data_IF_603655441306
#
_entry.id   IF_603655441306
#
_cell.length_a   1.000
_cell.length_b   1.000
_cell.length_c   1.000
_cell.angle_alpha   90.00
_cell.angle_beta   90.00
_cell.angle_gamma   90.00
#
_symmetry.space_group_name_H-M   'P 1'
#
loop_
_entity.id
_entity.type
_entity.pdbx_description
1 polymer ?
#
# COMPACT_ATOMS: atom_id res chain seq x y z
N UNK A 1 30.70 -2.33 -11.43
CA UNK A 1 29.37 -1.53 -11.05
C UNK A 1 28.12 -2.47 -11.75
N UNK A 2 27.57 -3.40 -11.40
CA UNK A 2 26.63 -3.62 -11.82
C UNK A 2 25.22 -3.03 -11.91
N UNK A 3 24.78 -3.01 -13.36
CA UNK A 3 23.55 -1.79 -13.26
C UNK A 3 22.57 -3.09 -13.23
N UNK A 4 21.87 -2.96 -12.37
CA UNK A 4 20.30 -3.83 -11.74
C UNK A 4 19.58 -3.23 -13.01
N UNK A 5 19.30 -3.76 -14.02
CA UNK A 5 18.09 -2.99 -15.07
C UNK A 5 16.83 -3.75 -14.48
N UNK A 6 16.53 -2.77 -13.65
CA UNK A 6 14.69 -2.94 -13.57
C UNK A 6 13.66 -3.35 -14.61
N UNK A 7 13.96 -4.42 -15.38
CA UNK A 7 12.99 -4.29 -16.13
C UNK A 7 11.11 -4.19 -15.86
N UNK A 8 10.53 -3.69 -16.08
CA UNK A 8 9.08 -3.52 -15.81
C UNK A 8 8.50 -4.29 -16.54
N UNK A 9 8.35 -5.69 -16.17
CA UNK A 9 7.30 -6.28 -16.43
C UNK A 9 5.74 -5.30 -16.56
N UNK A 10 5.04 -5.68 -17.71
CA UNK A 10 4.09 -5.34 -18.25
C UNK A 10 3.03 -6.77 -17.72
N UNK A 11 2.53 -6.31 -16.38
CA UNK A 11 1.53 -7.92 -16.42
C UNK A 11 -0.05 -6.98 -17.46
N UNK A 12 -0.49 -7.74 -17.76
CA UNK A 12 -1.84 -7.18 -18.12
C UNK A 12 -2.81 -7.95 -16.41
N UNK A 13 -3.29 -7.18 -15.76
CA UNK A 13 -4.18 -7.58 -14.80
C UNK A 13 -5.52 -7.22 -15.80
N UNK A 14 -6.16 -8.68 -15.73
CA UNK A 14 -8.08 -8.17 -15.83
C UNK A 14 -8.13 -8.51 -14.36
N UNK A 15 -8.84 -7.22 -14.00
CA UNK A 15 -10.15 -7.76 -12.38
C UNK A 15 -11.59 -7.70 -13.22
N UNK A 16 -12.20 -8.56 -12.64
CA UNK A 16 -13.69 -8.60 -12.63
C UNK A 16 -14.48 -9.05 -11.17
N UNK A 17 -15.07 -7.84 -11.05
CA UNK A 17 -16.04 -8.03 -9.47
C UNK A 17 -17.48 -8.38 -9.88
N UNK A 18 -17.95 -9.22 -8.77
CA UNK A 18 -19.40 -9.56 -9.01
C UNK A 18 -19.85 -9.59 -7.64
N UNK A 19 -20.73 -8.73 -7.67
CA UNK A 19 -21.58 -8.99 -6.29
C UNK A 19 -22.38 -10.30 -6.41
N UNK A 20 -22.17 -11.21 -5.21
CA UNK A 20 -23.11 -11.90 -4.68
C UNK A 20 -24.33 -11.71 -4.09
N UNK A 21 -25.50 -12.21 -4.32
CA UNK A 21 -26.85 -11.61 -3.40
C UNK A 21 -26.77 -12.00 -2.33
N UNK A 22 -27.05 -10.82 -1.03
CA UNK A 22 -26.50 -10.99 0.17
C UNK A 22 -28.45 -10.61 0.56
N UNK A 23 -28.53 -11.06 2.12
CA UNK A 23 -29.53 -10.94 2.32
C UNK A 23 -29.78 -9.67 3.09
N UNK A 24 -28.18 -9.12 4.21
CA UNK A 24 -28.10 -8.45 5.15
C UNK A 24 -27.73 -7.20 4.66
N UNK A 25 -28.85 -6.48 4.79
CA UNK A 25 -28.39 -4.69 4.23
C UNK A 25 -27.21 -4.06 4.42
N UNK A 26 -26.25 -4.31 5.87
CA UNK A 26 -25.11 -4.17 6.34
C UNK A 26 -23.88 -4.82 5.60
N UNK A 27 -23.44 -6.08 4.90
CA UNK A 27 -22.67 -6.26 4.65
C UNK A 27 -23.02 -6.74 2.67
N UNK A 28 -22.11 -6.64 2.32
CA UNK A 28 -21.80 -7.00 0.49
C UNK A 28 -20.46 -8.29 0.93
N UNK A 29 -21.13 -9.21 -0.03
CA UNK A 29 -19.76 -10.43 -0.47
C UNK A 29 -19.60 -10.38 -1.80
N UNK A 30 -18.32 -10.01 -2.11
CA UNK A 30 -17.45 -9.94 -3.72
C UNK A 30 -16.75 -11.21 -3.19
N UNK A 31 -16.90 -11.11 -5.06
CA UNK A 31 -15.93 -12.09 -5.70
C UNK A 31 -15.02 -11.68 -6.88
N UNK A 32 -13.53 -11.62 -6.51
CA UNK A 32 -12.77 -11.01 -7.25
C UNK A 32 -12.19 -11.87 -8.04
N UNK A 33 -11.75 -11.92 -9.27
CA UNK A 33 -10.47 -12.74 -9.54
C UNK A 33 -9.36 -11.89 -10.15
N UNK A 34 -8.70 -12.32 -10.48
CA UNK A 34 -7.07 -11.76 -10.65
C UNK A 34 -6.33 -12.75 -11.95
N UNK A 35 -6.29 -12.54 -12.89
CA UNK A 35 -5.43 -13.40 -13.63
C UNK A 35 -4.43 -12.56 -14.46
N UNK A 36 -3.18 -13.58 -14.44
CA UNK A 36 -1.60 -12.53 -14.73
C UNK A 36 -1.69 -13.90 -15.47
N UNK A 37 -0.82 -13.48 -16.75
CA UNK A 37 -0.39 -13.74 -17.61
C UNK A 37 1.08 -12.93 -17.63
N UNK A 38 2.17 -13.66 -17.39
CA UNK A 38 3.40 -12.99 -17.46
C UNK A 38 4.45 -13.40 -18.32
N UNK A 39 4.88 -12.48 -19.24
CA UNK A 39 5.94 -12.15 -20.10
C UNK A 39 6.76 -11.92 -19.65
N UNK A 40 8.05 -12.81 -19.85
CA UNK A 40 9.60 -12.56 -19.47
C UNK A 40 9.92 -11.23 -20.32
N UNK A 41 10.22 -10.32 -19.99
CA UNK A 41 11.65 -9.23 -20.85
C UNK A 41 12.32 -10.00 -21.85
N UNK A 42 12.38 -9.52 -23.20
CA UNK A 42 13.35 -10.03 -24.36
C UNK A 42 14.49 -10.92 -23.52
N UNK A 43 15.28 -11.78 -23.58
CA UNK A 43 16.48 -11.80 -23.51
C UNK A 43 16.59 -12.06 -22.21
N UNK A 44 15.92 -12.22 -21.07
CA UNK A 44 15.60 -12.39 -19.87
C UNK A 44 15.74 -14.04 -19.80
N UNK A 45 16.99 -14.09 -18.97
CA UNK A 45 17.72 -15.89 -18.32
C UNK A 45 16.81 -16.32 -16.99
N UNK A 46 16.15 -16.82 -16.75
CA UNK A 46 15.97 -17.19 -15.12
C UNK A 46 14.63 -17.48 -14.53
N UNK A 47 14.05 -17.87 -13.41
CA UNK A 47 13.08 -17.25 -12.80
C UNK A 47 12.46 -16.59 -13.15
N UNK A 48 11.16 -17.05 -12.56
CA UNK A 48 9.98 -15.50 -12.54
C UNK A 48 9.47 -15.87 -11.20
N UNK A 49 9.59 -15.11 -10.67
CA UNK A 49 8.79 -14.56 -9.31
C UNK A 49 7.99 -13.82 -9.46
N UNK A 50 6.41 -13.71 -8.79
CA UNK A 50 5.58 -12.99 -8.17
C UNK A 50 5.05 -13.01 -7.18
N UNK A 51 5.12 -11.68 -6.89
CA UNK A 51 4.44 -11.45 -5.25
C UNK A 51 3.16 -10.43 -5.61
N UNK A 52 1.95 -11.51 -5.29
CA UNK A 52 0.50 -10.62 -5.21
C UNK A 52 0.45 -10.04 -3.86
N UNK A 53 0.07 -8.81 -3.54
CA UNK A 53 -0.54 -9.29 -1.74
C UNK A 53 -1.59 -9.27 -1.91
N UNK A 54 -2.28 -9.98 -0.94
CA UNK A 54 -3.39 -10.24 -0.40
C UNK A 54 -4.17 -9.49 0.65
N UNK A 55 -5.59 -9.06 0.70
CA UNK A 55 -6.41 -8.79 1.88
C UNK A 55 -5.93 -8.97 3.28
N UNK A 56 -6.22 -8.90 4.14
CA UNK A 56 -6.53 -8.99 5.70
C UNK A 56 -8.00 -9.20 6.16
N UNK A 57 -8.70 -9.51 6.90
CA UNK A 57 -9.83 -9.43 7.97
C UNK A 57 -9.40 -8.39 8.59
N UNK A 58 -10.45 -7.13 8.97
CA UNK A 58 -10.41 -6.37 10.18
C UNK A 58 -12.17 -6.01 10.20
N UNK A 59 -12.50 -4.96 11.52
CA UNK A 59 -14.02 -4.65 11.52
C UNK A 59 -14.74 -4.80 10.42
N UNK A 60 -14.58 -4.34 9.65
CA UNK A 60 -15.15 -3.99 8.20
C UNK A 60 -14.93 -4.74 6.67
N UNK A 61 -14.38 -5.84 6.87
CA UNK A 61 -14.07 -6.77 6.31
C UNK A 61 -13.50 -8.17 6.60
N UNK A 62 -14.31 -8.88 6.11
CA UNK A 62 -13.92 -10.49 6.29
C UNK A 62 -13.48 -11.18 4.78
N UNK A 63 -11.71 -11.58 5.04
CA UNK A 63 -11.62 -12.55 3.90
C UNK A 63 -12.04 -13.94 4.20
N UNK A 64 -12.99 -14.39 3.10
CA UNK A 64 -13.85 -15.84 3.52
C UNK A 64 -12.96 -16.75 3.10
N UNK A 65 -12.52 -16.47 1.77
CA UNK A 65 -11.68 -17.53 1.13
C UNK A 65 -10.58 -16.75 -0.18
N UNK A 66 -9.56 -17.28 0.31
CA UNK A 66 -8.16 -17.21 -1.03
C UNK A 66 -7.73 -18.74 -1.58
N UNK A 67 -8.32 -18.58 -3.12
CA UNK A 67 -7.93 -19.84 -3.81
C UNK A 67 -6.83 -19.18 -5.18
N UNK A 68 -6.01 -20.15 -5.49
CA UNK A 68 -5.48 -19.64 -6.31
C UNK A 68 -5.19 -21.03 -7.58
N UNK A 69 -5.32 -20.83 -8.31
CA UNK A 69 -4.49 -21.75 -9.51
C UNK A 69 -3.81 -21.67 -10.69
N UNK A 70 -2.47 -21.90 -11.23
CA UNK A 70 -1.50 -22.33 -12.00
C UNK A 70 -0.52 -22.90 -12.45
N UNK A 71 0.05 -22.88 -13.37
CA UNK A 71 1.61 -23.63 -13.93
C UNK A 71 2.51 -23.29 -13.20
N UNK A 72 2.45 -22.58 -11.97
CA UNK A 72 3.65 -22.43 -11.47
C UNK A 72 4.74 -23.91 -10.82
N UNK A 73 5.77 -23.58 -11.16
CA UNK A 73 6.34 -24.63 -10.29
C UNK A 73 6.14 -24.51 -8.56
N UNK A 74 5.84 -23.11 -7.93
CA UNK A 74 6.02 -22.92 -7.08
C UNK A 74 4.95 -22.18 -6.30
N UNK A 75 4.09 -22.10 -5.26
CA UNK A 75 2.96 -21.28 -4.59
C UNK A 75 2.68 -21.43 -3.50
N UNK A 76 2.95 -20.25 -2.40
CA UNK A 76 1.99 -20.50 -1.19
C UNK A 76 2.40 -19.21 -0.73
N UNK A 77 1.24 -18.99 0.23
CA UNK A 77 0.81 -17.88 0.89
C UNK A 77 2.10 -17.71 1.79
N UNK A 78 2.75 -16.46 2.20
CA UNK A 78 3.50 -15.90 3.18
C UNK A 78 2.84 -15.56 4.33
N UNK A 79 2.88 -15.64 5.32
CA UNK A 79 2.63 -14.96 6.80
C UNK A 79 3.70 -14.65 7.66
N UNK A 80 3.31 -14.28 8.76
CA UNK A 80 4.11 -14.31 10.05
C UNK A 80 5.44 -12.76 9.48
N UNK A 81 5.27 -12.47 9.06
CA UNK A 81 6.00 -10.73 9.15
C UNK A 81 5.13 -10.13 10.18
N UNK A 82 6.26 -8.94 10.94
CA UNK A 82 6.02 -7.84 11.85
C UNK A 82 4.67 -7.12 12.05
N UNK A 83 4.05 -7.19 10.45
CA UNK A 83 3.00 -6.76 10.07
C UNK A 83 1.65 -6.98 9.82
N UNK A 84 1.53 -8.45 9.85
CA UNK A 84 1.04 -9.30 9.30
C UNK A 84 0.20 -9.33 8.03
N UNK A 85 1.38 -8.64 7.16
CA UNK A 85 0.84 -8.49 5.53
C UNK A 85 0.92 -10.49 5.79
N UNK A 86 -0.24 -10.45 4.82
CA UNK A 86 -0.22 -11.69 3.68
C UNK A 86 0.17 -11.39 1.83
N UNK A 87 0.92 -12.40 1.56
CA UNK A 87 1.37 -12.13 0.44
C UNK A 87 1.30 -13.87 -0.14
N UNK A 88 0.96 -14.15 -1.86
CA UNK A 88 0.96 -14.95 -2.33
C UNK A 88 2.02 -15.02 -3.19
N UNK A 89 3.17 -15.82 -3.22
CA UNK A 89 3.90 -15.94 -3.81
C UNK A 89 4.10 -16.94 -4.94
N UNK A 90 4.56 -16.28 -5.96
CA UNK A 90 4.22 -17.36 -7.34
C UNK A 90 5.62 -17.51 -7.66
N UNK A 91 6.40 -19.18 -8.53
CA UNK A 91 7.44 -19.14 -9.36
C UNK A 91 7.54 -19.84 -10.29
N UNK A 92 7.85 -19.65 -11.41
CA UNK A 92 8.04 -19.92 -12.25
C UNK A 92 9.33 -20.80 -12.60
N UNK A 93 9.55 -22.00 -13.21
CA UNK A 93 11.26 -22.04 -13.94
C UNK A 93 11.66 -21.14 -15.02
N UNK A 94 12.93 -20.91 -15.50
CA UNK A 94 13.52 -20.02 -16.27
C UNK A 94 13.03 -20.91 -18.00
N UNK A 95 12.43 -21.92 -18.10
CA UNK A 95 12.25 -22.50 -19.24
C UNK A 95 10.71 -22.65 -19.46
N UNK A 96 9.70 -22.08 -18.65
CA UNK A 96 8.16 -21.99 -18.70
C UNK A 96 7.87 -21.62 -20.25
N UNK A 97 7.22 -22.17 -20.69
CA UNK A 97 6.43 -21.63 -21.75
C UNK A 97 5.53 -20.69 -21.43
N UNK A 98 5.06 -20.85 -20.15
CA UNK A 98 3.70 -19.43 -19.87
C UNK A 98 3.71 -19.79 -18.67
N UNK A 99 3.41 -18.37 -17.92
CA UNK A 99 3.55 -18.00 -16.41
C UNK A 99 2.09 -17.82 -16.67
N UNK A 100 1.29 -18.53 -15.70
CA UNK A 100 -0.17 -18.12 -15.69
C UNK A 100 -0.81 -18.36 -14.08
N UNK A 101 -1.01 -17.41 -13.44
CA UNK A 101 -1.77 -17.27 -12.44
C UNK A 101 -3.54 -17.09 -12.28
N UNK A 102 -3.78 -17.57 -11.67
CA UNK A 102 -5.17 -16.94 -11.18
C UNK A 102 -5.45 -16.94 -10.02
N UNK A 103 -5.93 -16.11 -9.30
CA UNK A 103 -6.22 -15.86 -8.07
C UNK A 103 -7.90 -15.21 -7.93
N UNK A 104 -8.77 -16.25 -6.75
CA UNK A 104 -9.76 -15.69 -6.32
C UNK A 104 -9.61 -15.31 -5.31
N UNK A 105 -10.37 -13.98 -4.82
CA UNK A 105 -10.69 -13.98 -3.66
C UNK A 105 -12.45 -13.85 -3.24
N UNK A 106 -12.67 -14.53 -1.86
CA UNK A 106 -13.89 -13.87 -1.95
C UNK A 106 -13.96 -13.48 -0.45
N UNK A 107 -14.69 -11.65 -0.44
CA UNK A 107 -14.41 -10.91 0.75
C UNK A 107 -15.76 -10.36 1.18
N UNK A 108 -16.37 -10.86 2.42
CA UNK A 108 -17.52 -10.04 2.95
C UNK A 108 -16.81 -8.45 3.55
N UNK A 109 -17.62 -7.35 3.12
CA UNK A 109 -17.42 -5.97 3.41
C UNK A 109 -18.58 -5.71 4.34
N UNK A 110 -18.42 -4.77 5.38
CA UNK A 110 -19.75 -4.10 5.70
C UNK A 110 -19.77 -2.86 5.48
N UNK A 111 -20.81 -1.89 5.36
CA UNK A 111 -20.80 -0.87 5.08
C UNK A 111 -19.88 -0.12 6.76
N UNK A 112 -19.72 1.17 5.70
CA UNK A 112 -18.59 1.96 6.96
C UNK A 112 -18.94 3.57 6.65
N UNK A 113 -19.25 4.31 7.37
CA UNK A 113 -19.04 5.82 7.18
C UNK A 113 -17.88 6.45 8.20
N UNK A 114 -16.93 6.10 7.20
CA UNK A 114 -15.68 6.53 8.12
C UNK A 114 -15.43 8.44 8.94
N UNK A 115 -15.93 8.94 7.81
CA UNK A 115 -16.45 10.23 8.24
C UNK A 115 -17.62 10.84 8.11
N UNK A 116 -18.64 10.00 8.76
CA UNK A 116 -19.76 10.42 9.46
C UNK A 116 -20.00 11.51 9.55
N UNK A 117 -21.02 12.51 9.16
CA UNK A 117 -20.98 13.81 9.12
C UNK A 117 -21.15 14.93 10.64
N UNK A 118 -19.92 15.27 10.87
CA UNK A 118 -19.46 16.09 12.53
C UNK A 118 -18.97 14.67 13.06
N UNK A 119 -18.41 13.41 12.43
CA UNK A 119 -17.80 12.59 13.34
C UNK A 119 -16.05 12.94 13.95
N UNK A 120 -15.85 14.09 13.68
CA UNK A 120 -14.96 14.78 14.33
C UNK A 120 -15.11 16.52 14.84
N UNK A 121 -16.63 16.80 14.84
CA UNK A 121 -16.93 17.95 15.69
C UNK A 121 -16.39 18.22 16.75
N UNK A 122 -16.90 16.74 17.51
CA UNK A 122 -17.21 16.94 18.67
C UNK A 122 -15.56 16.05 19.71
N UNK A 123 -14.70 15.81 18.77
CA UNK A 123 -13.06 15.20 18.80
C UNK A 123 -12.80 16.18 19.60
N UNK A 124 -12.32 15.49 20.99
CA UNK A 124 -11.74 16.40 22.13
C UNK A 124 -9.98 15.39 21.91
N UNK A 125 -9.33 16.66 21.93
CA UNK A 125 -7.84 15.84 22.30
C UNK A 125 -7.24 15.83 23.31
N UNK A 126 -7.18 14.24 23.90
CA UNK A 126 -6.76 13.99 24.67
C UNK A 126 -5.81 14.34 25.73
N UNK A 127 -5.82 14.73 27.52
CA UNK A 127 -4.63 15.57 27.34
C UNK A 127 -3.15 14.83 27.00
N UNK A 128 -2.99 13.18 27.24
CA UNK A 128 -2.13 12.78 27.08
C UNK A 128 -2.58 11.81 25.96
N UNK A 129 -2.03 11.63 24.53
CA UNK A 129 -2.42 10.39 23.67
C UNK A 129 -0.85 9.30 24.19
N UNK A 130 -1.57 8.43 24.00
CA UNK A 130 -1.32 6.71 25.05
C UNK A 130 -1.33 6.07 23.09
N UNK A 131 -0.79 5.31 22.75
CA UNK A 131 -0.26 4.89 21.87
C UNK A 131 -0.81 3.35 22.39
N UNK A 132 -1.79 2.21 21.75
CA UNK A 132 -1.84 0.82 21.73
C UNK A 132 -0.29 0.41 21.60
N UNK A 133 -0.25 -0.93 21.95
CA UNK A 133 1.19 -1.92 21.70
C UNK A 133 1.02 -1.80 20.01
N UNK A 134 0.18 -2.30 19.73
CA UNK A 134 -0.26 -2.70 17.69
C UNK A 134 0.19 -1.30 17.16
N UNK A 135 -0.18 -0.29 17.21
CA UNK A 135 0.07 1.34 17.20
C UNK A 135 1.18 1.57 17.07
N UNK A 136 1.82 1.45 18.22
CA UNK A 136 3.79 1.93 18.06
C UNK A 136 4.54 1.78 17.21
N UNK A 137 4.32 -0.25 16.57
CA UNK A 137 5.14 -0.04 15.41
C UNK A 137 5.05 0.73 14.16
N UNK A 138 3.92 0.95 14.30
CA UNK A 138 3.95 2.00 13.17
C UNK A 138 4.02 3.32 13.17
N UNK A 139 4.81 3.66 14.24
CA UNK A 139 4.98 5.13 14.58
C UNK A 139 6.97 4.99 14.29
N UNK A 140 7.52 3.82 14.06
CA UNK A 140 8.94 3.51 14.48
C UNK A 140 9.63 4.41 12.85
N UNK A 141 10.32 4.77 12.50
CA UNK A 141 10.87 5.05 11.19
C UNK A 141 11.46 3.83 10.28
N UNK A 142 11.27 3.98 9.08
CA UNK A 142 11.70 3.30 8.59
C UNK A 142 12.67 3.89 7.57
N UNK A 143 13.64 2.78 6.36
CA UNK A 143 14.84 2.95 5.53
C UNK A 143 14.10 4.50 4.91
N UNK A 144 12.75 4.66 4.25
CA UNK A 144 12.73 5.82 3.39
C UNK A 144 11.88 6.68 4.38
N UNK A 145 11.33 6.67 5.12
CA UNK A 145 10.33 7.18 5.83
C UNK A 145 11.14 7.23 7.27
N UNK A 146 11.92 8.53 7.43
CA UNK A 146 12.48 8.86 8.29
C UNK A 146 11.59 9.74 9.79
N UNK A 147 11.71 9.97 10.34
CA UNK A 147 10.78 10.70 11.62
C UNK A 147 11.91 11.74 11.90
N UNK A 148 12.86 12.35 12.31
CA UNK A 148 14.06 12.74 12.56
C UNK A 148 14.36 13.86 11.49
N UNK A 149 15.93 14.32 12.09
CA UNK A 149 16.50 14.96 11.47
C UNK A 149 15.69 16.15 10.40
N UNK A 150 16.41 16.20 9.29
CA UNK A 150 15.15 16.94 8.62
C UNK A 150 13.78 16.95 8.49
N UNK A 151 13.48 15.73 8.26
CA UNK A 151 11.82 15.71 8.24
C UNK A 151 11.34 15.97 9.45
N UNK A 152 11.51 16.30 10.34
CA UNK A 152 10.78 16.62 11.78
C UNK A 152 10.87 17.94 11.91
N UNK A 153 12.18 18.75 11.19
CA UNK A 153 12.40 20.48 11.05
C UNK A 153 11.46 20.93 10.01
N UNK A 154 11.50 19.81 9.14
CA UNK A 154 10.12 20.34 8.31
C UNK A 154 8.74 20.23 8.82
N UNK A 155 8.39 19.11 9.43
CA UNK A 155 6.88 18.92 10.66
C UNK A 155 7.22 19.99 11.34
N UNK A 156 7.87 20.24 11.87
CA UNK A 156 8.09 21.63 13.35
C UNK A 156 7.39 22.76 12.30
N UNK A 157 8.28 23.09 11.64
CA UNK A 157 8.27 24.29 10.77
C UNK A 157 6.56 24.12 10.08
N UNK A 158 5.62 23.74 9.36
CA UNK A 158 4.61 23.24 9.29
C UNK A 158 4.03 23.46 10.03
N UNK A 159 3.66 22.70 11.43
CA UNK A 159 2.78 22.77 12.44
C UNK A 159 2.81 23.49 13.24
N UNK A 160 4.14 24.56 13.60
CA UNK A 160 4.35 25.51 14.21
C UNK A 160 4.16 25.28 15.78
N UNK A 161 3.55 25.48 16.54
CA UNK A 161 2.72 25.52 17.59
C UNK A 161 1.56 25.18 17.81
N UNK A 162 0.76 24.40 16.91
CA UNK A 162 0.16 23.32 16.74
C UNK A 162 -0.04 22.45 17.65
N UNK A 163 -0.87 22.21 18.72
CA UNK A 163 -0.89 20.98 19.53
C UNK A 163 -2.17 19.85 19.02
N UNK A 164 -3.53 19.67 18.40
CA UNK A 164 -4.37 19.17 17.99
C UNK A 164 -4.01 18.48 16.89
N UNK A 165 -4.01 17.11 16.88
CA UNK A 165 -3.21 16.08 16.50
C UNK A 165 -4.06 16.19 14.80
N UNK A 166 -5.09 16.37 14.70
CA UNK A 166 -6.56 16.16 13.78
C UNK A 166 -5.35 18.05 12.64
N UNK A 167 -5.36 18.86 13.38
CA UNK A 167 -5.09 19.92 12.96
C UNK A 167 -3.84 19.86 12.76
N UNK A 168 -2.75 19.49 13.07
CA UNK A 168 -1.35 19.09 12.26
C UNK A 168 -1.56 18.09 11.08
N UNK A 169 -2.39 17.35 11.07
CA UNK A 169 -2.52 16.55 10.13
C UNK A 169 -3.09 17.23 8.68
N UNK A 170 -3.73 18.40 9.18
CA UNK A 170 -4.68 19.13 7.75
C UNK A 170 -3.37 20.34 7.78
N UNK A 171 -2.82 20.27 8.29
CA UNK A 171 -1.57 21.66 7.88
C UNK A 171 -0.37 20.90 7.12
N UNK A 172 -0.31 19.52 7.47
CA UNK A 172 0.68 18.89 7.02
C UNK A 172 -0.07 18.12 5.14
N UNK A 173 -0.78 18.05 5.24
CA UNK A 173 -2.05 17.68 3.99
C UNK A 173 -1.87 18.81 3.21
N UNK A 174 -2.20 20.14 3.77
CA UNK A 174 -2.23 21.28 3.19
C UNK A 174 -1.33 21.73 2.08
N UNK A 175 -0.59 21.92 3.33
CA UNK A 175 1.17 21.92 2.76
C UNK A 175 1.67 21.01 1.64
N UNK A 176 1.14 19.62 1.69
CA UNK A 176 1.44 18.85 0.56
C UNK A 176 0.62 19.22 -0.94
N UNK A 177 -0.41 19.82 -0.73
CA UNK A 177 -1.29 20.00 -1.65
C UNK A 177 -0.62 21.62 -2.31
N UNK A 178 -0.39 22.39 -1.31
CA UNK A 178 0.28 23.09 -2.30
C UNK A 178 2.07 23.24 -2.59
N UNK A 179 2.59 22.35 -2.37
CA UNK A 179 3.85 22.30 -2.65
C UNK A 179 4.68 21.00 -2.95
N UNK A 180 3.65 19.97 -3.98
CA UNK A 180 4.30 18.74 -4.13
C UNK A 180 3.29 18.56 -5.47
N UNK A 181 4.23 17.98 -6.36
CA UNK A 181 3.42 17.98 -7.79
C UNK A 181 3.46 16.44 -8.16
N UNK A 182 2.24 15.73 -8.61
CA UNK A 182 2.63 14.49 -9.61
C UNK A 182 3.52 14.40 -10.55
N UNK A 183 4.05 13.87 -10.56
CA UNK A 183 5.18 13.65 -11.86
C UNK A 183 5.00 12.26 -12.56
N UNK A 184 4.36 12.13 -13.80
CA UNK A 184 3.77 10.86 -14.19
C UNK A 184 5.54 10.20 -15.39
N UNK A 185 6.37 11.22 -15.44
CA UNK A 185 7.54 10.39 -15.54
C UNK A 185 8.55 9.75 -14.80
N UNK A 186 8.45 9.68 -14.23
CA UNK A 186 8.76 8.74 -12.41
C UNK A 186 8.25 7.37 -13.02
N UNK A 187 9.42 6.23 -13.26
CA UNK A 187 8.95 4.99 -13.34
C UNK A 187 8.22 4.45 -12.04
N UNK A 188 7.38 3.18 -11.99
CA UNK A 188 6.89 2.69 -11.25
C UNK A 188 5.91 3.36 -10.11
N UNK A 189 6.15 3.38 -8.85
CA UNK A 189 5.04 3.89 -7.93
C UNK A 189 5.75 5.01 -7.43
N UNK A 190 7.04 5.38 -7.35
CA UNK A 190 7.86 5.97 -6.60
C UNK A 190 9.03 5.43 -5.89
N UNK A 191 9.72 6.15 -4.94
CA UNK A 191 11.07 5.67 -3.74
C UNK A 191 10.28 5.99 -2.78
N UNK A 192 9.84 6.79 -2.12
CA UNK A 192 9.02 7.40 -0.81
C UNK A 192 10.31 7.85 -0.03
N UNK A 193 11.50 8.15 -0.51
CA UNK A 193 12.73 8.40 -0.03
C UNK A 193 12.43 10.00 0.70
N UNK A 194 12.06 10.26 1.60
CA UNK A 194 11.46 11.09 2.36
C UNK A 194 12.71 12.30 2.42
N UNK A 195 13.27 12.17 3.13
CA UNK A 195 15.01 12.75 3.46
C UNK A 195 15.50 13.44 2.46
N UNK A 196 15.35 12.42 1.08
CA UNK A 196 16.04 13.01 0.16
C UNK A 196 15.23 14.04 -0.67
N UNK A 197 13.72 13.58 -0.58
CA UNK A 197 13.01 14.50 -1.37
C UNK A 197 13.09 16.00 -0.70
N UNK A 198 13.13 16.17 0.78
CA UNK A 198 12.81 17.93 1.14
C UNK A 198 14.58 17.98 1.14
N UNK A 199 15.35 17.17 1.39
CA UNK A 199 16.80 17.78 1.34
C UNK A 199 17.62 18.46 -0.07
N UNK A 200 16.89 17.56 -1.45
CA UNK A 200 17.13 18.25 -2.79
C UNK A 200 16.14 19.00 -3.14
N UNK A 201 15.30 19.49 -2.70
CA UNK A 201 14.30 20.32 -2.61
C UNK A 201 13.24 19.67 -4.10
N UNK A 202 13.39 19.02 -4.46
CA UNK A 202 12.60 18.14 -5.69
C UNK A 202 11.15 17.39 -5.06
N UNK A 203 10.51 18.41 -4.88
CA UNK A 203 9.01 17.95 -4.47
C UNK A 203 7.68 17.19 -5.44
N UNK A 204 8.29 16.70 -6.08
CA UNK A 204 7.50 15.76 -7.34
C UNK A 204 7.31 14.35 -7.41
N UNK A 205 6.43 13.87 -7.55
CA UNK A 205 6.83 12.30 -7.51
C UNK A 205 5.23 11.57 -7.81
N UNK A 206 5.35 10.15 -7.85
CA UNK A 206 4.37 9.68 -7.83
C UNK A 206 3.43 9.33 -6.16
N UNK A 207 2.43 8.48 -6.35
CA UNK A 207 1.53 7.82 -5.20
C UNK A 207 2.55 7.96 -4.03
N UNK A 208 3.67 7.19 -3.84
CA UNK A 208 4.79 6.77 -3.13
C UNK A 208 5.51 7.44 -2.59
N UNK A 209 5.91 8.73 -3.02
CA UNK A 209 6.54 9.85 -2.82
C UNK A 209 5.82 10.91 -2.34
N UNK A 210 4.62 10.81 -2.52
CA UNK A 210 3.79 11.97 -1.87
C UNK A 210 3.23 11.61 -0.71
N UNK A 211 2.66 10.35 -0.90
CA UNK A 211 2.13 10.01 0.64
C UNK A 211 3.18 9.39 1.57
N UNK A 212 4.09 9.61 0.88
CA UNK A 212 5.20 9.13 2.46
C UNK A 212 5.51 10.65 3.30
N UNK A 213 5.88 11.35 2.23
CA UNK A 213 5.68 12.88 3.05
C UNK A 213 4.90 13.43 3.66
N UNK A 214 3.89 12.74 3.83
CA UNK A 214 2.57 12.82 4.74
C UNK A 214 2.86 11.87 6.00
N UNK A 215 2.89 11.04 6.04
CA UNK A 215 3.37 9.79 6.97
C UNK A 215 4.48 9.87 7.80
N UNK A 216 5.70 10.47 7.32
CA UNK A 216 6.69 10.94 7.97
C UNK A 216 6.52 11.97 8.72
#
# INVERSE_FOLDING_TARGET
MKKLLLASLLASAAVSAQTLPNTNTDTHTYEFVQSYDLVPPQGSKGETNLWVPLPFSNDYQTVQAVEFEGNYAKAYVTENNQYGAKTLYANWDANADKRLLKVKLTIETKDREPMAKGALKDYQVPEKIIYSVDVQEYLKPTTHIKTDGVVKQFADKIVGSETNPLKKAQLIHQWIVENMERDNSVLGCGEGDVEKMLTSGVLKGKCTDINSVFVA
#
